data_IF_327605783365
#
_entry.id   IF_327605783365
#
_cell.length_a   1.000
_cell.length_b   1.000
_cell.length_c   1.000
_cell.angle_alpha   90.00
_cell.angle_beta   90.00
_cell.angle_gamma   90.00
#
_symmetry.space_group_name_H-M   'P 1'
#
loop_
_entity.id
_entity.type
_entity.pdbx_description
1 polymer ?
#
# COMPACT_ATOMS: atom_id res chain seq x y z
N UNK A 1 -0.83 27.23 18.89
CA UNK A 1 -0.56 27.61 17.68
C UNK A 1 0.17 28.59 17.74
N UNK A 2 1.19 27.97 17.22
CA UNK A 2 2.09 29.39 16.92
C UNK A 2 2.13 30.16 15.63
N UNK A 3 1.93 29.19 14.54
CA UNK A 3 1.68 30.40 13.16
C UNK A 3 -0.10 28.78 12.53
N UNK A 4 -0.45 30.16 11.51
CA UNK A 4 -1.13 29.40 10.73
C UNK A 4 -1.19 30.64 9.30
N UNK A 5 -1.44 29.70 8.33
CA UNK A 5 -1.04 30.00 7.03
C UNK A 5 -1.69 29.14 6.16
N UNK A 6 -2.54 30.03 4.63
CA UNK A 6 -2.61 29.76 3.34
C UNK A 6 -1.53 29.64 2.55
N UNK A 7 -1.15 28.34 1.85
CA UNK A 7 0.17 27.93 0.99
C UNK A 7 -0.51 27.60 0.04
N UNK A 8 0.21 27.98 -1.16
CA UNK A 8 -0.43 27.64 -2.86
C UNK A 8 1.22 28.02 -3.35
N UNK A 9 1.98 26.77 -3.40
CA UNK A 9 3.06 26.50 -3.85
C UNK A 9 4.06 27.16 -3.53
N UNK A 10 4.79 28.39 -3.87
CA UNK A 10 5.83 29.11 -2.82
C UNK A 10 4.93 30.63 -2.76
N UNK A 11 3.88 31.10 -2.87
CA UNK A 11 3.18 32.02 -2.68
C UNK A 11 2.33 31.86 -1.09
N UNK A 12 2.54 32.53 0.05
CA UNK A 12 1.88 32.35 1.49
C UNK A 12 1.18 33.52 2.05
N UNK A 13 -0.20 33.12 2.90
CA UNK A 13 -0.68 34.51 3.12
C UNK A 13 -0.60 33.30 4.61
N UNK A 14 0.70 34.27 5.35
CA UNK A 14 0.34 34.37 7.37
C UNK A 14 -1.24 34.61 7.86
N UNK A 15 -2.01 33.93 8.25
CA UNK A 15 -2.80 34.31 9.45
C UNK A 15 -3.01 34.53 10.86
N UNK A 16 -1.77 34.19 11.18
CA UNK A 16 -1.19 34.12 12.55
C UNK A 16 0.10 33.59 12.95
N UNK A 17 0.65 34.34 13.69
CA UNK A 17 1.86 33.87 14.37
C UNK A 17 2.88 35.12 13.40
N UNK A 18 4.11 34.62 13.40
CA UNK A 18 5.48 35.48 12.81
C UNK A 18 5.16 36.07 11.37
N UNK A 19 4.57 34.75 10.80
CA UNK A 19 4.19 35.12 9.39
C UNK A 19 3.20 36.74 9.26
N UNK A 20 2.77 36.69 10.05
CA UNK A 20 1.82 37.73 10.04
C UNK A 20 1.85 39.28 10.04
N UNK A 21 1.46 39.73 8.94
CA UNK A 21 2.23 41.14 8.43
C UNK A 21 0.88 42.26 8.22
N UNK A 22 0.90 43.82 8.58
CA UNK A 22 0.12 44.41 8.77
C UNK A 22 -0.83 44.32 6.97
N UNK A 23 -2.18 44.63 6.67
CA UNK A 23 -3.09 45.15 8.17
C UNK A 23 -3.84 44.08 9.18
N UNK A 24 -3.15 42.56 8.82
CA UNK A 24 -4.02 41.46 9.57
C UNK A 24 -3.29 41.76 11.08
N UNK A 25 -4.40 42.23 12.12
CA UNK A 25 -3.88 42.52 13.54
C UNK A 25 -4.39 41.14 14.53
N UNK A 26 -5.13 39.95 13.78
CA UNK A 26 -5.88 39.07 14.69
C UNK A 26 -6.54 38.19 14.06
N UNK A 27 -6.34 36.75 14.26
CA UNK A 27 -7.32 35.75 13.73
C UNK A 27 -7.52 34.96 14.72
N UNK A 28 -8.97 34.85 14.66
CA UNK A 28 -9.60 33.32 15.56
C UNK A 28 -10.05 32.23 14.61
N UNK A 29 -9.49 31.06 15.25
CA UNK A 29 -9.93 29.77 14.87
C UNK A 29 -11.31 29.46 15.41
N UNK A 30 -12.31 29.03 15.15
CA UNK A 30 -13.35 28.13 15.46
C UNK A 30 -13.42 26.72 15.33
N UNK A 31 -14.06 26.05 16.28
CA UNK A 31 -14.36 24.63 15.70
C UNK A 31 -14.61 24.37 14.69
N UNK A 32 -13.57 23.31 13.80
CA UNK A 32 -13.97 22.86 12.35
C UNK A 32 -15.45 22.44 12.81
N UNK A 33 -16.18 21.85 11.51
CA UNK A 33 -17.75 21.52 11.40
C UNK A 33 -17.13 20.48 10.31
N UNK A 34 -17.31 19.20 10.83
CA UNK A 34 -17.44 18.08 9.30
C UNK A 34 -18.64 18.04 8.70
N UNK A 35 -18.36 18.13 7.09
CA UNK A 35 -19.65 18.22 6.43
C UNK A 35 -19.68 16.65 5.60
N UNK A 36 -20.75 15.87 4.86
CA UNK A 36 -21.03 15.28 4.93
C UNK A 36 -20.75 14.59 3.46
N UNK A 37 -19.37 14.68 2.95
CA UNK A 37 -18.76 14.25 1.60
C UNK A 37 -17.24 14.31 2.74
N UNK A 38 -16.65 14.15 4.18
CA UNK A 38 -16.37 13.51 4.91
C UNK A 38 -14.48 14.51 4.50
N UNK A 39 -15.06 16.01 4.28
CA UNK A 39 -14.30 16.84 4.61
C UNK A 39 -14.49 17.76 5.92
N UNK A 40 -14.02 18.84 6.25
CA UNK A 40 -13.76 19.86 7.45
C UNK A 40 -14.27 21.21 6.43
N UNK A 41 -15.22 21.64 7.05
CA UNK A 41 -15.32 23.40 7.35
C UNK A 41 -14.43 23.96 8.37
N UNK A 42 -13.81 24.57 7.75
CA UNK A 42 -12.89 25.20 8.60
C UNK A 42 -13.23 26.77 8.89
N UNK A 43 -13.71 27.63 10.06
CA UNK A 43 -14.07 28.92 9.78
C UNK A 43 -12.76 29.92 10.81
N UNK A 44 -12.21 31.13 10.40
CA UNK A 44 -11.36 31.54 10.33
C UNK A 44 -12.02 33.38 10.61
N UNK A 45 -12.03 33.69 12.22
CA UNK A 45 -12.56 34.76 12.04
C UNK A 45 -10.96 35.80 12.04
N UNK A 46 -10.97 37.21 10.89
CA UNK A 46 -10.13 37.83 10.98
C UNK A 46 -10.34 39.26 11.16
N UNK A 47 -8.98 39.72 11.80
CA UNK A 47 -9.33 41.21 12.24
C UNK A 47 -8.21 42.04 11.08
N UNK A 48 -8.48 42.89 10.60
CA UNK A 48 -8.09 44.14 9.61
C UNK A 48 -7.74 45.49 10.60
N UNK A 49 -6.36 45.54 11.09
CA UNK A 49 -6.45 47.38 11.54
C UNK A 49 -5.18 47.56 10.86
N UNK A 50 -5.50 48.57 9.56
CA UNK A 50 -4.33 49.58 9.36
C UNK A 50 -5.23 50.95 7.81
N UNK A 51 -4.13 51.41 7.57
CA UNK A 51 -4.53 52.11 6.12
C UNK A 51 -5.84 51.25 5.21
N UNK A 52 -6.91 52.39 5.10
CA UNK A 52 -7.77 52.03 3.86
C UNK A 52 -6.81 51.56 2.19
N UNK A 53 -5.85 51.63 2.16
CA UNK A 53 -5.15 51.29 1.32
C UNK A 53 -4.61 49.94 1.66
N UNK A 54 -3.92 50.00 2.89
CA UNK A 54 -3.34 48.57 3.36
C UNK A 54 -4.20 47.57 2.88
N UNK A 55 -5.53 47.58 4.07
CA UNK A 55 -6.99 46.77 4.14
C UNK A 55 -7.17 46.48 2.24
N UNK A 56 -7.24 47.20 1.67
CA UNK A 56 -7.85 47.14 0.20
C UNK A 56 -6.62 46.23 -0.40
N UNK A 57 -5.83 46.17 -0.23
CA UNK A 57 -4.54 45.63 -0.89
C UNK A 57 -4.31 44.30 -0.13
N UNK A 58 -4.57 43.60 1.17
CA UNK A 58 -4.19 42.75 1.97
C UNK A 58 -5.68 42.11 1.22
N UNK A 59 -7.42 42.45 1.26
CA UNK A 59 -8.07 41.96 1.03
C UNK A 59 -7.95 41.47 -0.30
N UNK A 60 -7.48 42.20 -1.26
CA UNK A 60 -7.32 41.84 -3.06
C UNK A 60 -6.39 40.66 -3.24
N UNK A 61 -5.32 40.54 -2.22
CA UNK A 61 -4.09 39.78 -2.02
C UNK A 61 -5.10 38.06 -1.72
N UNK A 62 -5.82 38.33 -0.35
CA UNK A 62 -6.46 37.57 -0.29
C UNK A 62 -7.77 37.08 -0.93
N UNK A 63 -8.44 37.51 -1.91
CA UNK A 63 -9.51 37.25 -2.71
C UNK A 63 -8.57 36.91 -4.18
N UNK A 64 -7.44 37.07 -4.59
CA UNK A 64 -6.91 36.38 -5.89
C UNK A 64 -6.45 34.62 -5.19
N UNK A 65 -5.77 34.69 -4.02
CA UNK A 65 -5.79 33.51 -3.65
C UNK A 65 -6.58 32.51 -3.62
N UNK A 66 -8.46 32.91 -3.08
CA UNK A 66 -9.29 31.78 -2.74
C UNK A 66 -9.74 32.02 -4.28
N UNK A 67 -9.42 32.79 -4.66
CA UNK A 67 -10.33 32.49 -6.99
C UNK A 67 -9.27 31.19 -7.03
N UNK A 68 -7.61 31.17 -7.09
CA UNK A 68 -6.94 30.54 -7.30
C UNK A 68 -7.34 28.78 -6.72
N UNK A 69 -7.62 29.00 -5.49
CA UNK A 69 -8.13 27.44 -4.81
C UNK A 69 -9.35 27.55 -5.55
N UNK A 70 -10.37 28.04 -5.64
CA UNK A 70 -11.59 27.52 -6.42
C UNK A 70 -11.39 27.01 -8.27
N UNK A 71 -10.15 27.58 -8.54
CA UNK A 71 -10.24 27.23 -9.95
C UNK A 71 -9.28 26.22 -9.91
N UNK A 72 -8.86 25.46 -8.55
CA UNK A 72 -8.34 23.92 -8.63
C UNK A 72 -6.98 23.97 -8.43
N UNK A 73 -6.16 25.27 -8.08
CA UNK A 73 -4.80 25.20 -7.72
C UNK A 73 -4.60 24.63 -6.46
N UNK A 74 -4.03 23.64 -5.89
CA UNK A 74 -3.30 22.64 -5.06
C UNK A 74 -2.94 23.83 -3.89
N UNK A 75 -3.33 23.52 -3.08
CA UNK A 75 -3.59 24.67 -1.66
C UNK A 75 -3.57 24.08 -0.30
N UNK A 76 -2.77 24.26 0.59
CA UNK A 76 -3.14 23.44 1.88
C UNK A 76 -2.90 24.57 2.80
N UNK A 77 -3.46 24.36 4.00
CA UNK A 77 -4.11 24.82 5.63
C UNK A 77 -2.46 24.62 5.99
N UNK A 78 -1.53 25.60 6.56
CA UNK A 78 -0.71 25.00 6.81
C UNK A 78 -0.44 25.39 8.50
N UNK A 79 -0.54 24.98 9.42
CA UNK A 79 -0.50 25.04 11.19
C UNK A 79 0.22 24.38 11.50
N UNK A 80 1.12 25.34 12.68
CA UNK A 80 2.41 25.11 13.11
C UNK A 80 1.92 25.64 14.67
N UNK A 81 2.43 24.12 15.66
CA UNK A 81 1.25 23.89 16.94
C UNK A 81 2.51 25.04 17.94
N UNK A 82 3.89 24.73 17.72
CA UNK A 82 5.12 25.05 18.57
C UNK A 82 5.92 25.83 17.54
N UNK A 83 6.96 26.74 17.88
CA UNK A 83 7.63 27.10 17.04
C UNK A 83 9.42 26.18 16.49
N UNK A 84 9.24 24.99 17.17
CA UNK A 84 10.51 24.04 16.31
C UNK A 84 9.67 22.80 15.71
N UNK A 85 8.66 22.74 16.01
CA UNK A 85 7.74 21.66 15.31
C UNK A 85 7.49 21.53 13.79
N UNK A 86 7.93 20.96 13.07
CA UNK A 86 7.21 21.04 11.40
C UNK A 86 5.89 21.07 11.58
N UNK A 87 5.44 21.86 10.39
CA UNK A 87 3.76 22.62 10.49
C UNK A 87 3.39 21.11 10.02
N UNK A 88 1.66 20.79 10.30
CA UNK A 88 1.13 20.01 9.67
C UNK A 88 0.27 20.77 8.56
N UNK A 89 -0.03 19.67 7.74
CA UNK A 89 -1.06 20.43 6.38
C UNK A 89 -2.47 20.07 6.12
N UNK A 90 -3.16 20.38 5.72
CA UNK A 90 -4.81 20.17 5.58
C UNK A 90 -4.70 20.98 4.09
N UNK A 91 -5.15 19.74 2.97
CA UNK A 91 -5.34 20.33 1.54
C UNK A 91 -6.81 20.72 1.61
N UNK A 92 -6.94 22.16 0.82
CA UNK A 92 -7.90 23.19 0.66
C UNK A 92 -9.08 22.65 -0.52
N UNK A 93 -9.38 22.19 -0.72
CA UNK A 93 -10.82 21.94 -1.90
C UNK A 93 -11.64 23.51 -2.41
N UNK A 94 -12.38 24.32 -1.15
CA UNK A 94 -13.01 25.30 -1.42
C UNK A 94 -12.86 26.32 -0.59
N UNK A 95 -12.80 27.93 -0.88
CA UNK A 95 -12.90 28.82 0.01
C UNK A 95 -13.11 30.72 -0.25
N UNK A 96 -13.90 31.12 0.47
CA UNK A 96 -15.00 31.86 0.62
C UNK A 96 -14.42 33.09 2.06
N UNK A 97 -15.07 33.77 1.53
CA UNK A 97 -14.80 35.10 3.26
C UNK A 97 -16.13 35.98 3.13
N UNK A 98 -16.47 35.88 3.85
CA UNK A 98 -17.73 36.85 4.05
C UNK A 98 -17.36 38.07 4.95
N UNK A 99 -18.01 39.56 4.73
CA UNK A 99 -18.01 40.42 6.39
C UNK A 99 -18.57 40.52 7.42
N UNK A 100 -17.93 40.80 8.48
CA UNK A 100 -18.80 40.07 9.83
C UNK A 100 -19.35 41.53 9.73
N UNK A 101 -20.74 41.60 9.93
CA UNK A 101 -22.03 42.29 10.28
C UNK A 101 -21.85 43.07 11.70
N UNK A 102 -21.45 44.81 11.52
CA UNK A 102 -21.23 45.53 12.57
C UNK A 102 -19.57 45.79 13.08
N UNK A 103 -18.62 45.06 12.17
CA UNK A 103 -17.44 45.21 12.18
C UNK A 103 -16.35 46.40 11.73
N UNK A 104 -17.60 47.20 10.96
CA UNK A 104 -17.35 48.43 10.56
C UNK A 104 -16.95 49.81 11.56
N UNK A 105 -16.08 49.22 12.41
CA UNK A 105 -15.80 50.20 13.83
C UNK A 105 -14.76 51.14 13.65
N UNK A 106 -14.55 51.81 14.22
CA UNK A 106 -13.01 52.64 14.27
C UNK A 106 -11.68 51.88 14.90
N UNK A 107 -11.80 50.98 15.16
CA UNK A 107 -10.79 49.90 15.55
C UNK A 107 -10.34 48.66 14.58
N UNK A 108 -11.78 48.47 13.37
CA UNK A 108 -10.49 47.69 12.24
C UNK A 108 -11.93 46.99 11.32
N UNK A 109 -11.61 46.23 10.49
CA UNK A 109 -12.62 45.50 9.66
C UNK A 109 -12.41 43.86 10.04
N UNK A 110 -13.56 43.17 10.21
CA UNK A 110 -14.00 42.15 10.43
C UNK A 110 -14.18 41.29 8.86
N UNK A 111 -13.20 40.21 9.33
CA UNK A 111 -13.81 38.72 7.86
C UNK A 111 -14.23 37.90 7.91
N UNK A 112 -14.86 36.84 8.03
CA UNK A 112 -15.37 35.54 8.75
C UNK A 112 -14.51 34.82 6.82
N UNK A 113 -13.25 34.19 6.84
CA UNK A 113 -13.02 33.24 6.17
C UNK A 113 -13.33 31.61 6.16
N UNK A 114 -14.10 30.93 5.50
CA UNK A 114 -14.71 29.87 5.27
C UNK A 114 -13.59 29.20 4.33
N UNK A 115 -12.94 27.83 4.75
CA UNK A 115 -12.57 26.80 4.19
C UNK A 115 -13.00 25.58 4.28
N UNK A 116 -13.50 25.27 2.53
CA UNK A 116 -13.41 23.18 2.91
C UNK A 116 -11.91 22.60 2.70
N UNK A 117 -11.48 22.03 4.02
CA UNK A 117 -10.63 20.97 3.58
C UNK A 117 -11.00 19.54 3.66
N UNK A 118 -9.35 19.05 3.83
CA UNK A 118 -9.59 17.63 4.51
C UNK A 118 -10.07 17.06 5.89
N UNK A 119 -10.48 16.20 6.28
CA UNK A 119 -11.13 16.01 7.74
C UNK A 119 -9.09 15.52 8.72
N UNK A 120 -8.97 15.91 8.49
CA UNK A 120 -7.48 15.60 8.84
C UNK A 120 -6.36 16.56 8.88
N UNK A 121 -5.29 16.45 9.68
CA UNK A 121 -3.85 16.97 9.11
C UNK A 121 -2.80 16.42 8.93
N UNK A 122 -2.04 16.63 8.13
CA UNK A 122 -0.85 15.76 7.49
C UNK A 122 0.46 16.42 8.00
N UNK A 123 1.08 15.32 8.96
CA UNK A 123 3.09 15.95 9.12
C UNK A 123 3.55 15.93 8.18
N UNK A 124 4.75 15.89 8.42
CA UNK A 124 6.15 16.09 7.60
C UNK A 124 6.07 14.38 7.24
N UNK A 125 6.94 14.21 6.18
CA UNK A 125 6.95 12.42 5.26
C UNK A 125 8.45 12.10 6.29
N UNK A 126 7.79 10.77 7.29
CA UNK A 126 9.27 10.18 7.77
C UNK A 126 8.92 8.71 6.93
N UNK A 127 10.33 7.99 7.07
CA UNK A 127 10.42 6.75 6.82
C UNK A 127 10.41 5.77 7.66
N UNK A 128 9.32 4.56 7.82
CA UNK A 128 8.79 3.96 8.44
C UNK A 128 10.34 2.70 8.89
N UNK A 129 10.24 2.56 10.34
CA UNK A 129 11.16 1.29 10.33
C UNK A 129 10.94 0.08 10.03
N UNK A 130 11.66 -0.54 9.29
CA UNK A 130 11.68 -1.67 8.97
C UNK A 130 12.53 -2.87 9.60
N UNK A 131 11.92 -3.72 9.53
CA UNK A 131 12.64 -5.24 9.99
C UNK A 131 12.14 -6.47 9.68
N UNK A 132 12.68 -7.38 8.97
CA UNK A 132 12.85 -8.31 8.75
C UNK A 132 14.40 -9.49 8.49
N UNK A 133 14.77 -10.33 8.26
CA UNK A 133 16.47 -11.14 8.67
C UNK A 133 17.42 -10.38 8.07
N UNK A 134 17.05 -9.57 7.44
CA UNK A 134 18.29 -8.67 7.16
C UNK A 134 18.62 -7.15 8.13
N UNK A 135 17.77 -7.08 9.02
CA UNK A 135 17.70 -6.14 9.95
C UNK A 135 16.49 -5.58 10.65
N UNK A 136 16.94 -5.01 11.61
CA UNK A 136 15.75 -4.36 12.62
C UNK A 136 15.54 -2.95 12.54
N UNK A 137 14.61 -2.65 12.60
CA UNK A 137 14.33 -1.29 12.64
C UNK A 137 15.20 -0.27 11.64
N UNK A 138 15.48 -0.64 10.33
CA UNK A 138 16.29 0.14 9.43
C UNK A 138 15.11 0.93 8.57
N UNK A 139 15.42 2.57 8.24
CA UNK A 139 14.57 3.29 7.84
C UNK A 139 14.92 3.86 6.40
N UNK A 140 16.42 3.24 5.98
CA UNK A 140 17.09 3.62 4.64
C UNK A 140 17.29 2.83 3.71
N UNK A 141 16.28 1.60 3.46
CA UNK A 141 16.08 0.29 2.24
C UNK A 141 16.45 -0.52 2.96
N UNK A 142 15.39 -1.51 2.80
CA UNK A 142 16.23 -2.88 3.86
C UNK A 142 15.53 -3.88 2.59
N UNK A 143 16.46 -5.12 2.47
CA UNK A 143 16.46 -5.77 1.32
C UNK A 143 15.48 -6.63 1.36
N UNK A 144 14.29 -7.20 0.27
CA UNK A 144 12.97 -7.86 0.29
C UNK A 144 13.34 -8.90 -1.10
N UNK A 145 13.83 -10.23 -0.72
CA UNK A 145 14.17 -10.89 -2.05
C UNK A 145 12.90 -11.72 -2.23
N UNK A 146 13.02 -12.15 -3.57
CA UNK A 146 12.20 -12.53 -4.25
C UNK A 146 11.72 -14.52 -3.92
N UNK A 147 11.76 -14.92 -2.75
CA UNK A 147 12.01 -16.10 -1.77
C UNK A 147 11.83 -16.04 -0.74
N UNK A 148 10.63 -16.68 -0.13
CA UNK A 148 10.94 -17.21 1.60
C UNK A 148 11.02 -18.40 2.39
N UNK A 149 12.41 -18.40 2.08
CA UNK A 149 13.39 -19.59 2.77
C UNK A 149 14.28 -19.77 3.71
N UNK A 150 15.45 -20.43 3.71
CA UNK A 150 16.62 -20.77 4.38
C UNK A 150 18.01 -19.75 3.88
N UNK A 151 17.38 -19.00 2.29
CA UNK A 151 18.28 -17.92 1.76
C UNK A 151 17.83 -16.71 1.44
N UNK A 152 16.22 -16.69 1.84
CA UNK A 152 15.63 -14.94 1.31
C UNK A 152 14.43 -14.79 2.27
N UNK A 153 14.27 -13.56 2.70
CA UNK A 153 13.02 -13.16 3.09
C UNK A 153 11.84 -12.29 2.07
N UNK A 154 10.56 -12.71 1.47
CA UNK A 154 10.05 -11.60 0.82
C UNK A 154 9.30 -10.49 1.84
N UNK A 155 8.98 -10.60 3.35
CA UNK A 155 8.34 -9.98 3.69
C UNK A 155 9.21 -8.80 4.58
N UNK A 156 8.47 -7.85 4.67
CA UNK A 156 8.93 -6.99 5.75
C UNK A 156 7.73 -6.91 7.22
N UNK A 157 8.22 -6.41 7.98
CA UNK A 157 7.15 -5.48 9.30
C UNK A 157 7.78 -4.45 9.92
N UNK A 158 6.92 -3.90 10.48
CA UNK A 158 6.57 -2.99 11.33
C UNK A 158 5.40 -2.51 12.41
N UNK A 159 5.94 -2.43 13.71
CA UNK A 159 5.24 -2.49 14.91
C UNK A 159 4.45 -1.47 14.72
N UNK A 160 3.48 -1.45 15.45
CA UNK A 160 2.18 -0.50 15.73
C UNK A 160 3.12 0.94 16.56
N UNK A 161 3.99 0.80 17.58
CA UNK A 161 4.45 1.56 18.08
C UNK A 161 5.57 2.45 17.20
N UNK A 162 5.90 1.99 16.18
CA UNK A 162 6.50 2.79 14.87
C UNK A 162 5.81 3.99 13.90
N UNK A 163 4.50 3.81 14.05
CA UNK A 163 3.40 4.49 13.66
C UNK A 163 3.28 5.56 14.54
N UNK A 164 3.12 6.97 13.51
CA UNK A 164 3.20 8.02 14.50
C UNK A 164 1.42 8.64 13.68
N UNK A 165 0.67 9.24 14.40
CA UNK A 165 -0.47 9.55 14.30
C UNK A 165 -1.54 8.86 14.44
N UNK A 166 -2.43 9.44 14.30
CA UNK A 166 -3.92 8.88 15.05
C UNK A 166 -5.01 8.31 13.66
N UNK A 167 -4.24 8.23 12.55
CA UNK A 167 -5.43 8.21 11.37
C UNK A 167 -4.43 7.10 10.17
N UNK A 168 -4.78 6.02 9.47
CA UNK A 168 -4.35 5.46 8.51
C UNK A 168 -3.81 6.45 7.34
N UNK A 169 -2.99 6.44 6.93
CA UNK A 169 -1.87 7.17 5.91
C UNK A 169 -1.54 6.58 4.26
N UNK A 170 -1.27 7.18 3.34
CA UNK A 170 -1.06 6.82 2.58
C UNK A 170 0.48 5.80 2.41
N UNK A 171 0.81 5.00 2.07
CA UNK A 171 2.52 4.89 1.83
C UNK A 171 2.50 5.03 0.42
N UNK A 172 3.91 5.97 0.31
CA UNK A 172 4.68 6.22 -0.84
C UNK A 172 6.01 4.95 -0.43
N UNK A 173 5.93 4.22 -1.90
CA UNK A 173 6.77 3.09 -1.67
C UNK A 173 8.56 3.47 -2.68
N UNK A 174 9.49 2.82 -2.14
CA UNK A 174 10.38 3.06 -2.91
C UNK A 174 11.26 1.74 -2.94
N UNK A 175 11.14 1.45 -4.26
CA UNK A 175 11.61 -0.37 -4.59
C UNK A 175 12.67 0.28 -5.66
N UNK A 176 14.11 0.33 -4.69
CA UNK A 176 15.63 0.40 -5.44
C UNK A 176 16.26 -1.14 -6.02
N UNK A 177 16.39 -1.04 -7.43
CA UNK A 177 17.04 -2.16 -7.63
C UNK A 177 18.44 -1.72 -7.86
N UNK A 178 19.25 -2.46 -6.74
CA UNK A 178 20.35 -1.96 -6.54
C UNK A 178 21.18 -3.04 -7.19
N UNK A 179 22.79 -2.58 -7.63
CA UNK A 179 23.75 -3.44 -8.45
C UNK A 179 23.89 -4.81 -7.87
N UNK A 180 23.78 -5.89 -8.47
CA UNK A 180 24.39 -7.18 -7.81
C UNK A 180 23.09 -8.14 -7.90
N UNK A 181 21.78 -7.45 -8.49
CA UNK A 181 20.81 -8.49 -8.75
C UNK A 181 20.57 -8.64 -9.95
N UNK A 182 20.17 -9.63 -10.64
CA UNK A 182 20.94 -10.61 -12.03
C UNK A 182 19.79 -10.04 -13.11
N UNK A 183 18.40 -10.40 -11.99
CA UNK A 183 17.14 -10.13 -12.50
C UNK A 183 16.75 -8.93 -12.94
N UNK A 184 15.75 -8.55 -13.92
CA UNK A 184 14.90 -7.46 -14.27
C UNK A 184 13.94 -7.56 -14.17
N UNK A 185 13.16 -7.23 -13.24
CA UNK A 185 11.77 -7.11 -12.50
C UNK A 185 11.04 -6.48 -13.49
N UNK A 186 10.28 -7.11 -13.94
CA UNK A 186 9.25 -6.39 -14.79
C UNK A 186 8.13 -6.25 -14.34
N UNK A 187 6.47 -7.67 -13.75
CA UNK A 187 5.66 -7.41 -13.03
C UNK A 187 6.18 -7.44 -11.54
N UNK A 188 5.55 -6.89 -11.04
CA UNK A 188 6.22 -6.64 -9.43
C UNK A 188 4.44 -6.51 -8.49
N UNK A 189 4.51 -7.45 -7.37
CA UNK A 189 3.39 -7.69 -6.61
C UNK A 189 3.41 -7.87 -5.25
N UNK A 190 2.63 -6.23 -4.70
CA UNK A 190 3.10 -5.92 -3.43
C UNK A 190 1.60 -5.92 -2.58
N UNK A 191 1.73 -7.14 -1.49
CA UNK A 191 0.81 -7.26 -0.90
C UNK A 191 1.03 -7.01 0.90
N UNK A 192 0.02 -6.14 1.27
CA UNK A 192 0.01 -6.14 2.80
C UNK A 192 -1.26 -6.34 3.80
N UNK A 193 -0.88 -6.76 5.15
CA UNK A 193 -1.65 -6.96 5.93
C UNK A 193 -1.80 -6.38 7.19
N UNK A 194 -2.93 -6.42 8.01
CA UNK A 194 -3.00 -5.32 8.99
C UNK A 194 -2.95 -6.53 10.41
N UNK A 195 -3.13 -5.82 11.16
CA UNK A 195 -2.77 -6.64 12.78
C UNK A 195 -2.52 -8.27 12.85
N UNK A 196 -1.39 -7.80 12.27
CA UNK A 196 -0.47 -9.57 11.94
C UNK A 196 0.96 -9.40 13.00
N UNK A 197 1.25 -10.05 13.76
CA UNK A 197 2.37 -10.22 14.93
C UNK A 197 3.57 -10.95 13.81
N UNK A 198 2.94 -11.97 12.71
CA UNK A 198 3.95 -12.80 12.60
C UNK A 198 3.87 -12.99 11.02
N UNK A 199 4.36 -12.96 10.28
CA UNK A 199 4.62 -13.20 8.45
C UNK A 199 4.22 -14.11 8.23
N UNK A 200 3.46 -14.12 7.13
CA UNK A 200 2.40 -15.41 5.93
C UNK A 200 3.42 -16.65 5.94
N UNK A 201 2.76 -17.85 6.46
CA UNK A 201 3.68 -18.89 5.50
C UNK A 201 3.74 -19.17 4.17
N UNK A 202 4.74 -19.45 3.41
CA UNK A 202 4.47 -20.00 1.90
C UNK A 202 4.30 -21.65 2.37
N UNK A 203 3.35 -21.54 1.42
CA UNK A 203 2.83 -23.24 0.91
C UNK A 203 3.39 -24.06 -0.24
N UNK A 204 4.47 -24.58 0.75
CA UNK A 204 5.70 -25.32 -0.18
C UNK A 204 4.99 -26.63 -0.89
N UNK A 205 5.17 -26.88 -2.10
CA UNK A 205 4.81 -28.21 -2.74
C UNK A 205 5.10 -29.28 -2.15
N UNK A 206 6.61 -29.55 -1.60
CA UNK A 206 7.23 -30.69 -0.75
C UNK A 206 6.01 -30.86 0.28
N UNK A 207 5.71 -29.79 1.31
CA UNK A 207 4.98 -29.73 2.75
C UNK A 207 3.62 -30.30 1.90
N UNK A 208 3.16 -30.45 0.83
CA UNK A 208 1.62 -30.51 0.96
C UNK A 208 1.01 -32.12 0.46
N UNK A 209 0.46 -32.76 1.19
CA UNK A 209 -0.10 -33.88 0.76
C UNK A 209 -1.38 -34.05 -0.55
N UNK A 210 -0.92 -35.09 -1.07
CA UNK A 210 -1.69 -35.18 -2.57
C UNK A 210 -2.13 -37.12 -2.13
N UNK A 211 -3.40 -37.42 -2.57
CA UNK A 211 -3.75 -38.83 -2.88
C UNK A 211 -3.07 -39.33 -3.98
N UNK A 212 -3.21 -38.53 -5.45
CA UNK A 212 -2.45 -38.49 -6.53
C UNK A 212 -1.24 -39.13 -6.60
N UNK A 213 -0.89 -39.81 -8.09
CA UNK A 213 0.25 -40.21 -8.17
C UNK A 213 1.43 -38.98 -7.95
N UNK A 214 2.36 -39.14 -7.56
CA UNK A 214 3.23 -37.81 -7.04
C UNK A 214 4.52 -38.24 -6.35
N UNK A 215 5.48 -37.24 -7.24
CA UNK A 215 7.22 -37.28 -6.48
C UNK A 215 7.89 -36.19 -6.17
N UNK A 216 8.51 -36.04 -5.26
CA UNK A 216 9.39 -35.12 -4.96
C UNK A 216 10.51 -34.65 -5.87
N UNK A 217 10.81 -33.50 -6.38
CA UNK A 217 12.34 -33.66 -7.25
C UNK A 217 13.12 -32.29 -6.69
N UNK A 218 14.31 -32.95 -6.32
CA UNK A 218 15.22 -32.06 -5.80
C UNK A 218 15.83 -30.98 -6.61
N UNK A 219 15.63 -29.68 -6.44
CA UNK A 219 15.96 -28.58 -7.23
C UNK A 219 16.37 -27.63 -6.72
N UNK A 220 18.13 -27.15 -6.97
CA UNK A 220 18.49 -25.85 -6.10
C UNK A 220 17.91 -24.24 -6.55
N UNK A 221 17.57 -24.18 -7.58
CA UNK A 221 16.67 -23.60 -8.27
C UNK A 221 14.82 -23.03 -8.04
N UNK A 222 14.67 -24.17 -6.98
CA UNK A 222 13.27 -24.08 -5.66
C UNK A 222 13.64 -23.50 -4.87
N UNK A 223 12.13 -22.54 -4.05
CA UNK A 223 12.43 -22.51 -3.00
C UNK A 223 12.26 -23.72 -1.91
N UNK A 224 13.26 -23.03 -1.09
CA UNK A 224 13.10 -25.04 -0.24
C UNK A 224 14.29 -25.94 -0.81
N UNK A 225 14.53 -25.76 -1.88
CA UNK A 225 15.13 -26.63 -2.77
C UNK A 225 14.83 -27.84 -3.23
N UNK A 226 13.71 -28.43 -3.34
CA UNK A 226 12.75 -29.05 -3.99
C UNK A 226 11.20 -29.09 -4.30
N UNK A 227 10.55 -29.48 -5.18
CA UNK A 227 9.28 -29.44 -5.90
C UNK A 227 8.44 -30.43 -5.92
N UNK A 228 7.37 -30.67 -5.96
CA UNK A 228 6.37 -31.66 -5.97
C UNK A 228 6.22 -31.69 -7.41
N UNK A 229 5.98 -32.58 -7.90
CA UNK A 229 5.18 -33.38 -9.19
C UNK A 229 4.12 -33.94 -9.13
N UNK A 230 2.65 -33.74 -9.65
CA UNK A 230 2.17 -34.28 -9.23
C UNK A 230 1.10 -34.47 -10.86
N UNK A 231 0.68 -36.12 -11.01
CA UNK A 231 0.28 -36.47 -12.04
C UNK A 231 -1.59 -37.47 -11.82
N UNK A 232 -2.31 -36.68 -12.85
CA UNK A 232 -3.51 -37.26 -12.71
C UNK A 232 -3.90 -37.75 -14.53
N UNK A 233 -4.81 -38.42 -14.35
CA UNK A 233 -5.23 -38.85 -15.10
C UNK A 233 -7.01 -38.22 -15.71
N UNK A 234 -6.84 -38.03 -16.64
CA UNK A 234 -8.79 -37.17 -17.33
C UNK A 234 -9.21 -35.99 -17.26
N UNK A 235 -10.11 -35.41 -17.76
CA UNK A 235 -10.73 -34.27 -17.56
C UNK A 235 -11.73 -33.77 -16.24
N UNK A 236 -11.72 -35.04 -15.42
CA UNK A 236 -12.40 -34.37 -14.34
C UNK A 236 -11.77 -33.84 -13.35
N UNK A 237 -12.02 -32.62 -12.39
CA UNK A 237 -11.89 -32.58 -11.52
C UNK A 237 -11.36 -33.38 -10.07
N UNK A 238 -9.98 -32.69 -9.59
CA UNK A 238 -9.52 -33.73 -8.99
C UNK A 238 -8.64 -33.03 -7.77
N UNK A 239 -8.68 -33.26 -6.33
CA UNK A 239 -7.61 -32.34 -5.42
C UNK A 239 -6.32 -32.46 -6.02
N UNK A 240 -5.66 -31.87 -6.35
CA UNK A 240 -3.93 -31.35 -6.28
C UNK A 240 -3.10 -31.75 -5.63
N UNK A 241 -3.28 -30.70 -4.61
CA UNK A 241 -2.50 -30.88 -3.50
C UNK A 241 -3.24 -30.44 -2.03
N UNK A 242 -2.81 -30.73 -1.02
CA UNK A 242 -3.48 -30.12 0.08
C UNK A 242 -2.58 -29.71 1.21
N UNK A 243 -3.44 -28.89 2.36
CA UNK A 243 -2.46 -28.25 3.61
C UNK A 243 -3.14 -28.54 4.44
N UNK A 244 -2.57 -28.55 6.01
CA UNK A 244 -3.48 -28.62 7.01
C UNK A 244 -3.29 -26.86 7.12
N UNK A 245 -5.09 -26.57 7.78
CA UNK A 245 -4.29 -24.79 8.15
C UNK A 245 -3.10 -24.58 9.38
N UNK A 246 -3.14 -25.38 10.73
CA UNK A 246 -2.28 -25.27 11.59
C UNK A 246 -1.15 -24.96 11.13
N UNK A 247 -0.46 -25.92 10.05
CA UNK A 247 0.70 -26.19 9.18
C UNK A 247 0.95 -24.15 8.10
N UNK A 248 -0.84 -23.68 8.34
CA UNK A 248 -0.42 -22.91 6.74
C UNK A 248 -0.76 -21.39 7.88
N UNK A 249 -1.39 -21.34 8.62
CA UNK A 249 -2.41 -20.19 9.18
C UNK A 249 -2.60 -20.29 10.42
N UNK A 250 -1.52 -19.51 11.30
CA UNK A 250 -1.36 -19.37 12.75
C UNK A 250 -2.86 -18.46 13.10
N UNK A 251 -3.03 -18.68 14.31
CA UNK A 251 -4.43 -18.11 14.77
C UNK A 251 -4.98 -16.56 14.46
N UNK A 252 -4.02 -15.66 14.28
CA UNK A 252 -4.17 -14.33 13.45
C UNK A 252 -4.25 -13.65 12.33
N UNK A 253 -4.44 -14.90 11.34
CA UNK A 253 -4.47 -15.18 10.15
C UNK A 253 -6.16 -14.96 9.94
N UNK A 254 -6.97 -14.94 10.72
CA UNK A 254 -8.58 -15.37 10.78
C UNK A 254 -9.18 -14.16 10.03
N UNK A 255 -10.26 -14.61 8.75
CA UNK A 255 -10.89 -13.77 8.37
C UNK A 255 -9.99 -12.59 7.44
N UNK A 256 -8.64 -13.00 7.17
CA UNK A 256 -8.14 -12.30 6.33
C UNK A 256 -7.70 -12.59 4.58
N UNK A 257 -8.11 -11.59 3.44
CA UNK A 257 -7.90 -12.00 2.40
C UNK A 257 -6.55 -12.39 2.10
N UNK A 258 -5.96 -13.00 0.88
CA UNK A 258 -5.02 -13.85 0.52
C UNK A 258 -5.00 -13.43 -0.50
N UNK A 259 -4.00 -13.15 -1.78
CA UNK A 259 -3.54 -13.04 -3.03
C UNK A 259 -2.87 -14.57 -3.27
N UNK A 260 -2.97 -15.44 -3.40
CA UNK A 260 -2.04 -16.62 -3.56
C UNK A 260 -1.02 -16.58 -5.03
N UNK A 261 -0.19 -16.62 -5.14
CA UNK A 261 0.68 -16.63 -6.35
C UNK A 261 1.51 -18.22 -6.37
N UNK A 262 1.20 -18.73 -7.61
CA UNK A 262 1.92 -20.25 -7.23
C UNK A 262 2.82 -20.00 -8.17
N UNK A 263 3.92 -20.42 -7.91
CA UNK A 263 5.11 -20.38 -8.70
C UNK A 263 5.82 -22.15 -9.28
N UNK A 264 5.53 -21.99 -10.29
CA UNK A 264 5.76 -23.38 -10.96
C UNK A 264 7.50 -23.44 -11.24
N UNK A 265 8.37 -24.71 -10.87
CA UNK A 265 9.39 -24.96 -11.08
C UNK A 265 10.29 -24.47 -12.58
N UNK A 266 9.53 -24.92 -13.56
CA UNK A 266 9.22 -24.84 -14.82
C UNK A 266 8.19 -23.58 -15.38
N UNK A 267 8.48 -22.98 -16.62
CA UNK A 267 7.34 -21.97 -17.08
C UNK A 267 5.89 -23.35 -17.70
N UNK A 268 5.24 -22.43 -17.62
CA UNK A 268 3.75 -23.58 -17.83
C UNK A 268 3.89 -23.95 -19.09
N UNK A 269 3.19 -25.12 -19.31
CA UNK A 269 3.45 -25.62 -20.75
C UNK A 269 2.28 -25.33 -21.68
N UNK A 270 2.78 -24.89 -22.67
CA UNK A 270 2.13 -23.88 -23.69
C UNK A 270 0.74 -24.98 -24.27
N UNK A 271 1.00 -26.00 -24.34
CA UNK A 271 -0.19 -26.87 -24.51
C UNK A 271 -1.22 -27.54 -24.14
N UNK A 272 -1.47 -27.39 -22.40
CA UNK A 272 -2.37 -28.12 -22.03
C UNK A 272 -3.23 -26.87 -21.06
N UNK A 273 -4.19 -26.69 -21.09
CA UNK A 273 -4.84 -25.74 -20.60
C UNK A 273 -6.03 -26.32 -19.02
N UNK A 274 -5.43 -25.83 -17.81
CA UNK A 274 -5.52 -26.45 -16.93
C UNK A 274 -6.07 -25.30 -15.89
N UNK A 275 -7.41 -25.43 -15.14
CA UNK A 275 -8.00 -24.42 -14.49
C UNK A 275 -7.30 -24.96 -12.76
N UNK A 276 -7.41 -24.47 -12.15
CA UNK A 276 -7.27 -24.47 -10.10
C UNK A 276 -8.30 -23.44 -9.84
N UNK A 277 -8.60 -24.07 -8.50
CA UNK A 277 -9.62 -23.55 -7.47
C UNK A 277 -9.03 -23.67 -6.05
N UNK A 278 -9.26 -23.28 -5.20
CA UNK A 278 -9.08 -23.51 -3.92
C UNK A 278 -10.42 -23.96 -3.24
N UNK A 279 -10.50 -24.87 -2.44
CA UNK A 279 -11.23 -25.04 -1.23
C UNK A 279 -10.81 -25.81 -0.03
N UNK A 280 -11.91 -24.83 1.09
CA UNK A 280 -11.62 -24.70 2.34
C UNK A 280 -12.34 -25.88 2.59
N UNK A 281 -12.33 -27.02 3.95
CA UNK A 281 -13.54 -27.73 4.07
C UNK A 281 -12.50 -28.19 5.78
N UNK A 282 -14.15 -28.52 6.08
CA UNK A 282 -14.26 -29.23 7.74
C UNK A 282 -15.05 -30.02 8.04
N UNK A 283 -15.31 -31.29 7.62
CA UNK A 283 -16.36 -31.79 7.51
C UNK A 283 -17.49 -31.70 6.32
N UNK A 284 -17.05 -30.46 5.53
CA UNK A 284 -18.03 -30.12 4.84
C UNK A 284 -17.07 -28.73 4.10
N UNK A 285 -17.34 -28.14 2.87
CA UNK A 285 -17.33 -27.39 2.25
C UNK A 285 -17.82 -26.01 2.85
N UNK A 286 -16.72 -25.22 3.54
CA UNK A 286 -16.64 -23.83 3.75
C UNK A 286 -16.25 -22.70 3.17
N UNK A 287 -15.74 -22.74 2.28
CA UNK A 287 -14.94 -21.89 1.16
C UNK A 287 -14.80 -22.75 -0.22
N UNK A 288 -15.39 -21.88 -1.41
CA UNK A 288 -14.44 -22.11 -2.66
C UNK A 288 -14.49 -21.84 -3.44
N UNK A 289 -13.23 -21.13 -4.14
CA UNK A 289 -12.77 -20.36 -5.12
C UNK A 289 -13.65 -20.28 -6.24
N UNK A 290 -13.36 -19.20 -7.32
CA UNK A 290 -13.31 -19.22 -8.46
C UNK A 290 -12.68 -19.93 -9.13
N UNK A 291 -12.62 -21.10 -10.49
CA UNK A 291 -11.78 -21.31 -11.29
C UNK A 291 -10.97 -20.48 -12.26
N UNK A 292 -9.85 -20.19 -12.04
CA UNK A 292 -8.70 -19.73 -12.72
C UNK A 292 -7.76 -20.88 -13.76
N UNK A 293 -7.85 -20.14 -15.29
CA UNK A 293 -6.98 -21.05 -16.23
C UNK A 293 -5.29 -20.54 -16.04
N UNK A 294 -4.83 -21.23 -15.92
CA UNK A 294 -3.10 -21.28 -15.92
C UNK A 294 -2.74 -20.31 -17.17
N UNK A 295 -1.83 -19.78 -16.70
CA UNK A 295 -1.44 -18.73 -18.12
C UNK A 295 0.06 -19.03 -18.69
N UNK A 296 -0.10 -19.85 -20.01
CA UNK A 296 0.98 -21.18 -20.42
C UNK A 296 1.88 -19.92 -20.37
N UNK A 297 3.14 -20.38 -20.33
CA UNK A 297 5.14 -19.62 -20.35
C UNK A 297 5.15 -18.55 -19.08
N UNK A 298 4.33 -18.89 -17.95
CA UNK A 298 4.24 -17.87 -16.92
C UNK A 298 5.12 -19.19 -15.85
N UNK A 299 6.26 -18.84 -15.33
CA UNK A 299 6.40 -18.99 -14.15
C UNK A 299 5.14 -19.34 -12.99
N UNK A 300 5.60 -17.72 -12.52
CA UNK A 300 4.38 -17.50 -11.62
C UNK A 300 3.27 -17.05 -11.98
N UNK A 301 2.01 -17.38 -11.04
CA UNK A 301 0.70 -17.87 -11.36
C UNK A 301 0.01 -17.24 -10.30
N UNK A 302 -0.90 -15.64 -11.06
CA UNK A 302 -1.74 -15.31 -10.25
C UNK A 302 -3.09 -16.23 -9.48
N UNK A 303 -3.11 -16.79 -8.80
CA UNK A 303 -4.57 -17.78 -8.69
C UNK A 303 -5.77 -16.80 -8.01
N UNK A 304 -6.83 -17.17 -7.68
CA UNK A 304 -8.08 -16.70 -7.22
C UNK A 304 -7.59 -16.28 -5.56
N UNK A 305 -8.48 -14.56 -5.87
CA UNK A 305 -8.41 -14.71 -4.19
C UNK A 305 -8.91 -15.88 -3.05
N UNK A 306 -8.28 -15.78 -1.85
CA UNK A 306 -8.78 -17.23 -0.95
C UNK A 306 -9.07 -15.92 0.40
N UNK A 307 -10.24 -16.40 0.71
CA UNK A 307 -10.94 -16.14 1.86
C UNK A 307 -10.52 -16.59 2.89
N UNK A 308 -10.08 -16.54 4.25
CA UNK A 308 -9.53 -17.22 4.76
C UNK A 308 -10.86 -17.04 6.23
N UNK A 309 -11.36 -18.50 6.79
CA UNK A 309 -12.43 -18.28 7.59
C UNK A 309 -12.46 -17.41 8.55
N UNK A 310 -13.28 -16.69 9.01
CA UNK A 310 -13.41 -15.83 10.25
C UNK A 310 -13.74 -17.52 11.66
N UNK A 311 -13.15 -17.62 12.98
CA UNK A 311 -13.64 -18.25 13.92
C UNK A 311 -14.89 -17.89 14.10
N UNK A 312 -15.74 -18.72 13.98
CA UNK A 312 -17.24 -18.90 14.48
C UNK A 312 -17.22 -19.73 16.30
N UNK A 313 -17.52 -19.06 16.67
CA UNK A 313 -17.79 -19.68 18.21
C UNK A 313 -18.50 -21.40 18.68
N UNK A 314 -18.92 -21.08 17.53
CA UNK A 314 -19.52 -22.77 17.36
C UNK A 314 -18.63 -23.75 17.12
N UNK A 315 -17.19 -23.85 16.31
CA UNK A 315 -16.46 -24.23 15.42
C UNK A 315 -14.79 -23.40 16.09
N UNK A 316 -14.52 -24.20 17.56
CA UNK A 316 -13.49 -23.47 18.15
C UNK A 316 -12.09 -23.88 17.77
N UNK A 317 -11.75 -24.52 16.68
CA UNK A 317 -10.54 -25.21 16.66
C UNK A 317 -10.60 -25.16 14.86
N UNK A 318 -9.99 -23.77 14.30
CA UNK A 318 -9.52 -23.76 13.11
C UNK A 318 -8.29 -24.59 12.71
N UNK A 319 -7.65 -25.65 13.66
CA UNK A 319 -6.84 -26.72 13.27
C UNK A 319 -7.54 -27.81 12.75
N UNK A 320 -8.96 -27.91 12.41
CA UNK A 320 -9.33 -29.13 11.42
C UNK A 320 -9.95 -28.47 9.95
N UNK A 321 -9.53 -27.45 9.74
CA UNK A 321 -9.72 -27.05 8.20
C UNK A 321 -8.75 -27.37 7.36
N UNK A 322 -9.27 -28.00 6.32
CA UNK A 322 -7.92 -28.71 5.23
C UNK A 322 -8.37 -27.53 4.33
N UNK A 323 -7.06 -27.10 3.38
CA UNK A 323 -6.65 -25.92 2.57
C UNK A 323 -6.17 -26.83 1.30
N UNK A 324 -7.77 -26.76 0.38
CA UNK A 324 -7.10 -28.36 -0.73
C UNK A 324 -6.80 -27.04 -2.10
N UNK A 325 -5.68 -27.40 -2.90
CA UNK A 325 -6.01 -26.87 -4.38
C UNK A 325 -6.78 -27.78 -5.00
N UNK A 326 -7.38 -27.41 -6.18
CA UNK A 326 -8.29 -28.25 -6.93
C UNK A 326 -7.64 -27.61 -8.29
N UNK A 327 -6.79 -29.34 -8.96
CA UNK A 327 -7.15 -28.90 -11.03
C UNK A 327 -8.77 -29.61 -11.39
N UNK A 328 -8.30 -29.17 -12.27
CA UNK A 328 -9.20 -29.93 -13.92
C UNK A 328 -8.35 -29.36 -14.79
N UNK A 329 -8.05 -30.45 -16.02
CA UNK A 329 -7.60 -30.63 -16.97
C UNK A 329 -8.52 -30.29 -18.18
N UNK A 330 -8.24 -29.59 -19.34
CA UNK A 330 -9.22 -29.90 -20.94
C UNK A 330 -9.65 -30.72 -21.24
N UNK A 331 -8.51 -31.64 -21.59
CA UNK A 331 -8.33 -32.98 -22.42
C UNK A 331 -8.60 -34.21 -21.33
N UNK A 332 -8.87 -35.43 -22.05
CA UNK A 332 -9.30 -36.46 -21.67
C UNK A 332 -7.09 -36.97 -21.48
N UNK A 333 -6.79 -38.03 -20.78
CA UNK A 333 -5.32 -38.19 -20.94
C UNK A 333 -4.32 -38.40 -19.57
N UNK A 334 -3.13 -38.62 -19.96
CA UNK A 334 -2.50 -38.25 -18.94
C UNK A 334 -1.95 -37.04 -18.75
N UNK A 335 -2.10 -36.15 -17.39
CA UNK A 335 -1.43 -34.81 -17.31
C UNK A 335 -0.43 -34.54 -16.24
N UNK A 336 0.44 -33.85 -16.09
CA UNK A 336 1.18 -33.63 -14.73
C UNK A 336 1.47 -31.48 -14.64
N UNK A 337 1.52 -31.60 -13.18
CA UNK A 337 1.51 -30.38 -12.81
C UNK A 337 2.99 -30.58 -11.66
N UNK A 338 4.23 -29.93 -12.07
CA UNK A 338 4.84 -29.29 -11.10
C UNK A 338 4.36 -28.41 -10.12
N UNK A 339 4.84 -28.43 -8.96
CA UNK A 339 4.20 -27.23 -7.58
C UNK A 339 5.35 -27.02 -6.71
N UNK A 340 6.14 -25.96 -6.56
CA UNK A 340 6.78 -25.41 -6.08
C UNK A 340 6.52 -24.51 -5.09
N UNK A 341 6.23 -23.80 -5.04
CA UNK A 341 5.27 -22.85 -3.51
C UNK A 341 4.31 -21.95 -4.23
N UNK A 342 3.32 -21.24 -3.17
CA UNK A 342 2.32 -20.83 -3.59
C UNK A 342 2.86 -19.42 -2.19
N UNK A 343 2.92 -18.07 -2.29
CA UNK A 343 3.15 -17.11 -1.70
C UNK A 343 1.90 -17.00 -1.68
N UNK A 344 1.62 -16.23 -0.46
CA UNK A 344 0.26 -15.64 -0.03
C UNK A 344 0.35 -14.22 0.22
N UNK A 345 -0.04 -13.21 -0.77
CA UNK A 345 -0.15 -11.97 -0.70
C UNK A 345 -1.07 -11.17 0.36
N UNK A 346 -1.23 -10.48 1.48
CA UNK A 346 -2.46 -9.69 1.84
C UNK A 346 -2.84 -8.97 1.32
N UNK A 347 -4.26 -8.56 1.00
CA UNK A 347 -5.43 -7.84 0.56
C UNK A 347 -5.71 -6.29 1.44
N UNK A 348 -4.99 -6.23 2.27
CA UNK A 348 -5.24 -5.34 2.89
C UNK A 348 -4.92 -3.61 2.59
N UNK A 349 -4.09 -4.19 1.49
CA UNK A 349 -3.27 -3.11 0.97
C UNK A 349 -2.79 -3.95 -0.53
N UNK A 350 -3.08 -3.14 -1.70
CA UNK A 350 -2.24 -4.48 -2.38
C UNK A 350 -2.17 -3.42 -4.00
N UNK A 351 -0.92 -3.72 -4.56
CA UNK A 351 -0.26 -3.32 -5.76
C UNK A 351 0.21 -4.11 -6.66
N UNK A 352 -0.45 -3.95 -7.82
CA UNK A 352 0.54 -4.39 -9.10
C UNK A 352 1.10 -3.85 -9.99
N UNK A 353 2.69 -3.36 -10.25
CA UNK A 353 3.39 -2.85 -10.97
C UNK A 353 3.62 -3.79 -12.23
N UNK A 354 3.05 -2.67 -13.33
CA UNK A 354 2.70 -3.44 -14.72
C UNK A 354 3.31 -2.27 -15.60
N UNK A 355 4.72 -2.97 -16.33
CA UNK A 355 5.29 -2.34 -16.86
C UNK A 355 4.89 -1.37 -17.96
N UNK A 356 5.00 -0.73 -18.47
CA UNK A 356 4.58 -0.58 -20.33
C UNK A 356 5.01 -0.80 -20.95
N UNK A 357 4.85 -0.93 -22.52
CA UNK A 357 6.08 -1.41 -23.58
C UNK A 357 7.51 -0.86 -23.18
N UNK A 358 8.25 -1.80 -23.16
CA UNK A 358 9.74 -1.32 -22.95
C UNK A 358 10.32 -0.47 -21.74
N UNK A 359 9.18 -0.71 -20.97
CA UNK A 359 9.55 -0.59 -19.53
C UNK A 359 10.31 -1.57 -18.90
N UNK A 360 10.99 -1.31 -18.07
CA UNK A 360 12.33 -2.31 -17.26
C UNK A 360 12.44 -1.45 -15.77
N UNK A 361 12.71 -1.76 -14.43
CA UNK A 361 13.44 -1.40 -13.48
C UNK A 361 14.78 -2.23 -13.41
N UNK A 362 15.72 -1.53 -14.19
CA UNK A 362 17.13 -1.60 -14.16
C UNK A 362 18.24 -1.47 -12.79
N UNK A 363 19.02 -2.02 -13.05
CA UNK A 363 20.01 -1.69 -11.61
C UNK A 363 20.28 -0.49 -11.70
N UNK A 364 20.41 -0.05 -10.57
CA UNK A 364 20.48 1.46 -10.13
C UNK A 364 19.46 2.74 -10.71
N UNK A 365 18.09 2.00 -10.28
CA UNK A 365 16.69 2.56 -10.80
C UNK A 365 16.03 2.34 -8.98
N UNK A 366 15.34 3.61 -9.34
CA UNK A 366 14.17 3.03 -7.88
C UNK A 366 12.83 3.39 -8.58
N UNK A 367 11.66 2.55 -8.44
CA UNK A 367 10.74 2.58 -8.64
C UNK A 367 9.73 3.17 -7.29
N UNK A 368 9.14 4.82 -7.71
CA UNK A 368 8.40 5.73 -6.56
C UNK A 368 6.92 5.04 -6.73
N UNK A 369 6.03 4.65 -5.42
CA UNK A 369 4.70 4.45 -5.94
C UNK A 369 4.00 5.74 -4.78
N UNK A 370 3.16 5.87 -5.60
CA UNK A 370 2.47 7.17 -4.55
C UNK A 370 0.82 6.35 -4.53
N UNK A 371 0.75 5.40 -4.28
CA UNK A 371 -0.71 4.84 -3.84
C UNK A 371 -1.36 5.33 -4.91
N UNK A 372 -2.82 5.24 -4.76
CA UNK A 372 -3.86 5.35 -5.38
C UNK A 372 -3.75 7.05 -5.77
N UNK A 373 -3.13 7.63 -5.37
CA UNK A 373 -2.83 9.07 -6.08
C UNK A 373 -1.99 9.66 -7.42
N UNK A 374 -0.74 8.74 -7.60
CA UNK A 374 -0.63 9.24 -8.70
C UNK A 374 0.06 8.01 -9.53
N UNK A 375 0.11 8.05 -10.74
CA UNK A 375 0.98 6.86 -11.53
C UNK A 375 2.34 6.55 -10.41
N UNK A 376 2.99 5.09 -10.66
CA UNK A 376 4.06 5.15 -10.33
C UNK A 376 5.47 5.91 -11.07
N UNK A 377 6.31 6.67 -10.31
CA UNK A 377 7.57 7.24 -11.21
C UNK A 377 8.76 6.00 -11.32
N UNK A 378 9.91 6.48 -12.06
CA UNK A 378 10.98 5.48 -12.03
C UNK A 378 12.21 6.87 -12.23
N UNK A 379 12.97 6.43 -11.02
CA UNK A 379 13.96 7.65 -10.82
C UNK A 379 15.45 6.59 -11.17
N UNK A 380 16.04 7.61 -11.91
CA UNK A 380 17.75 6.74 -12.01
C UNK A 380 18.53 7.40 -11.21
N UNK A 381 19.45 6.76 -10.43
CA UNK A 381 20.10 7.20 -9.20
C UNK A 381 20.99 7.86 -9.43
N UNK A 382 21.89 7.69 -10.64
CA UNK A 382 23.01 8.36 -10.73
C UNK A 382 22.53 10.31 -11.69
N UNK A 383 21.50 10.15 -12.72
CA UNK A 383 21.35 11.32 -13.53
C UNK A 383 20.10 11.74 -13.18
N UNK A 384 19.40 11.35 -11.89
CA UNK A 384 18.27 12.06 -11.46
C UNK A 384 17.18 12.22 -12.45
N UNK A 385 17.34 11.73 -13.71
CA UNK A 385 16.09 11.42 -14.77
C UNK A 385 14.90 10.63 -14.05
N UNK A 386 13.95 11.07 -14.43
CA UNK A 386 12.48 10.70 -14.20
C UNK A 386 12.00 10.04 -15.16
N UNK A 387 11.05 9.19 -15.17
CA UNK A 387 10.49 8.17 -16.37
C UNK A 387 9.17 8.16 -15.93
N UNK A 388 8.01 7.75 -16.60
CA UNK A 388 6.79 6.64 -16.12
C UNK A 388 7.30 5.57 -16.92
N UNK A 389 7.68 4.59 -16.34
CA UNK A 389 7.68 3.48 -16.90
C UNK A 389 6.69 2.13 -16.75
N UNK A 390 5.77 2.52 -15.77
CA UNK A 390 4.72 1.27 -14.87
C UNK A 390 3.42 1.92 -14.67
N UNK A 391 2.37 1.66 -15.07
CA UNK A 391 1.27 0.87 -14.26
C UNK A 391 1.09 0.93 -12.99
N UNK A 392 0.45 1.57 -12.16
CA UNK A 392 -0.40 1.09 -10.51
C UNK A 392 -1.51 0.52 -10.56
N UNK A 393 -1.51 -0.44 -10.41
CA UNK A 393 -3.26 -1.05 -9.98
C UNK A 393 -3.35 -1.73 -8.53
N UNK A 394 -4.50 -0.87 -8.60
CA UNK A 394 -4.65 -1.34 -6.95
C UNK A 394 -4.61 -0.17 -6.22
N UNK A 395 -5.46 -0.52 -4.54
CA UNK A 395 -5.56 0.73 -3.99
C UNK A 395 -4.60 1.09 -2.93
N UNK A 396 -3.02 0.93 -3.00
CA UNK A 396 -2.20 1.34 -2.07
C UNK A 396 -2.05 0.53 -1.39
N UNK A 397 -0.60 0.81 -0.72
CA UNK A 397 -0.31 0.42 0.76
C UNK A 397 -1.08 1.38 1.72
N UNK A 398 -1.05 0.95 2.87
CA UNK A 398 -1.75 2.25 3.88
C UNK A 398 -0.96 2.04 5.26
N UNK A 399 -0.21 2.86 5.70
CA UNK A 399 0.62 2.74 7.48
C UNK A 399 -0.90 2.96 8.38
N UNK A 400 -1.18 2.11 9.12
CA UNK A 400 -2.36 2.08 9.88
C UNK A 400 -1.73 2.13 10.93
N UNK A 401 -1.81 3.22 12.32
CA UNK A 401 -1.65 3.45 13.87
C UNK A 401 -2.18 2.05 14.21
N UNK A 402 -1.54 1.92 15.70
CA UNK A 402 -1.57 0.99 16.57
C UNK A 402 -1.96 -0.27 16.34
N UNK A 403 -1.52 -0.57 15.04
CA UNK A 403 -1.59 -2.35 14.91
C UNK A 403 0.04 -2.63 13.58
N UNK A 404 0.18 -3.94 14.60
CA UNK A 404 1.62 -4.49 13.50
C UNK A 404 1.11 -4.83 12.47
N UNK A 405 2.03 -4.89 11.24
CA UNK A 405 1.69 -4.61 10.10
C UNK A 405 2.96 -5.24 9.35
N UNK A 406 2.61 -6.01 8.14
CA UNK A 406 3.76 -6.66 6.71
C UNK A 406 3.31 -6.33 5.80
N UNK A 407 4.11 -6.48 5.00
CA UNK A 407 4.05 -6.54 3.52
C UNK A 407 4.73 -7.24 3.00
N UNK A 408 4.53 -7.57 1.84
CA UNK A 408 4.83 -8.71 1.34
C UNK A 408 5.04 -8.30 -0.91
N UNK A 409 5.75 -8.93 -0.88
CA UNK A 409 6.83 -8.50 -2.08
C UNK A 409 7.69 -9.67 -3.20
N UNK A 410 6.88 -9.79 -4.39
CA UNK A 410 7.18 -10.65 -5.47
C UNK A 410 7.29 -9.79 -6.37
N UNK A 411 8.40 -10.61 -7.40
CA UNK A 411 8.45 -9.99 -9.23
C UNK A 411 8.70 -11.18 -10.02
N UNK A 412 8.34 -10.94 -10.89
CA UNK A 412 8.41 -11.90 -12.40
C UNK A 412 9.45 -11.12 -13.34
N UNK A 413 10.09 -11.62 -14.28
CA UNK A 413 10.86 -11.20 -15.07
C UNK A 413 10.49 -11.43 -16.74
N UNK A 414 8.70 -11.34 -16.76
CA UNK A 414 7.68 -11.09 -17.73
C UNK A 414 7.34 -13.08 -17.73
N UNK A 415 8.42 -13.58 -17.82
CA UNK A 415 8.27 -15.61 -17.72
C UNK A 415 8.42 -15.91 -16.65
N UNK A 416 9.75 -15.73 -16.31
CA UNK A 416 10.10 -16.32 -15.18
C UNK A 416 10.40 -15.85 -13.71
N UNK A 417 10.22 -16.19 -12.61
CA UNK A 417 9.84 -15.72 -11.11
C UNK A 417 11.84 -16.11 -10.59
N UNK A 418 12.48 -15.03 -10.72
CA UNK A 418 14.11 -15.47 -10.24
C UNK A 418 13.91 -15.33 -8.72
N UNK A 419 14.16 -16.68 -7.99
CA UNK A 419 14.51 -16.63 -6.84
C UNK A 419 15.66 -15.78 -6.44
N UNK A 420 16.48 -15.55 -7.08
CA UNK A 420 17.98 -14.73 -6.82
C UNK A 420 17.56 -13.41 -7.01
N UNK A 421 16.73 -12.51 -7.44
CA UNK A 421 15.83 -11.61 -7.23
C UNK A 421 16.00 -10.62 -6.13
N UNK A 422 16.10 -9.44 -5.97
CA UNK A 422 15.87 -9.13 -4.73
C UNK A 422 16.31 -7.27 -5.22
N UNK A 423 15.07 -6.41 -4.04
CA UNK A 423 14.62 -5.23 -4.08
C UNK A 423 15.26 -4.64 -2.59
N UNK A 424 15.93 -3.12 -2.82
CA UNK A 424 15.69 -1.86 -1.45
C UNK A 424 14.06 -1.62 -1.58
N UNK A 425 13.51 -2.15 -0.34
CA UNK A 425 12.53 -1.76 -0.16
C UNK A 425 12.46 -0.40 0.99
N UNK A 426 12.12 1.05 0.97
CA UNK A 426 11.74 1.88 1.79
C UNK A 426 10.21 2.43 1.91
N UNK A 427 10.10 2.71 2.88
CA UNK A 427 8.40 2.94 3.29
C UNK A 427 8.27 4.06 4.01
N UNK A 428 7.29 5.07 2.88
CA UNK A 428 7.34 6.31 3.88
C UNK A 428 6.19 6.83 4.17
N UNK A 429 5.67 7.70 4.99
CA UNK A 429 4.25 8.20 5.24
C UNK A 429 4.56 9.44 5.64
N UNK A 430 2.82 10.18 5.80
CA UNK A 430 2.81 11.58 6.44
C UNK A 430 1.67 11.00 7.54
N UNK A 431 2.29 11.05 8.39
CA UNK A 431 1.43 10.88 10.01
C UNK A 431 -0.20 11.94 9.31
N UNK A 432 -0.98 11.02 9.85
CA UNK A 432 -2.81 11.98 9.74
C UNK A 432 -3.21 12.17 11.07
N UNK A 433 -3.57 13.08 11.55
CA UNK A 433 -4.42 13.41 13.36
C UNK A 433 -5.99 14.06 13.03
N UNK A 434 -7.00 14.15 13.80
CA UNK A 434 -7.90 14.66 13.48
C UNK A 434 -7.81 16.16 13.63
N UNK A 435 -7.58 16.45 15.26
CA UNK A 435 -7.62 17.59 15.78
C UNK A 435 -6.09 18.11 16.59
N UNK A 436 -5.60 19.16 15.88
CA UNK A 436 -4.62 20.22 16.93
C UNK A 436 -5.53 20.80 17.40
N UNK A 437 -5.51 20.74 18.75
CA UNK A 437 -5.74 21.13 20.22
C UNK A 437 -5.36 22.69 20.56
#
# INVERSE_FOLDING_TARGET
MYSLSLCIENDQIGLHGPQTTLPLHGCRRLPGQRLANNHTLEVLELILQGSAGQNRAWIGRLQSFLQRINQGQSAVLSLQSEPREFPYESRIYSADFQWIVGSLQPKGIGLRLQLERDDFWEGPAYSLPLSNRYGSRVTGGLRVDNRADTFGENQVRWLAEDVSGELPAPAQLLLAHKLGSNAVPQNMYAGHLRAVEDNLAVLEGETAASDLSNTLLPDAGCQGGVYRQVEWQGSAEQELLRWQFEDVFKAVLQSVRVRPFLRLPAAAPVVETCWLRWVISQGGIVYQSQMVSLQPGLQLQALPILQLPATHSKYPHPASYRVSLLIQAQGEGSHVLAVDAIFLLGLDGWRHFQPYPGGSLMAGQTLIDFGAEQQPLLLEDQSGTVAQTYAGLGGGIWVCPYEDQSFQFLADSGTLMPLDAYLELEIRYRPRVRMLV
#
